data_IF_702130758452
#
_entry.id   IF_702130758452
#
_cell.length_a   1.000
_cell.length_b   1.000
_cell.length_c   1.000
_cell.angle_alpha   90.00
_cell.angle_beta   90.00
_cell.angle_gamma   90.00
#
_symmetry.space_group_name_H-M   'P 1'
#
loop_
_entity.id
_entity.type
_entity.pdbx_description
1 polymer ?
#
# COMPACT_ATOMS: atom_id res chain seq x y z
N UNK A 1 16.81 24.23 30.40
CA UNK A 1 16.31 24.92 29.22
C UNK A 1 16.57 24.17 27.93
N UNK A 2 15.39 23.02 27.57
CA UNK A 2 15.73 22.05 26.71
C UNK A 2 15.93 23.15 25.06
N UNK A 3 17.46 22.62 24.48
CA UNK A 3 17.56 22.99 22.79
C UNK A 3 17.18 22.10 22.40
N UNK A 4 16.10 22.71 21.39
CA UNK A 4 15.30 21.96 20.37
C UNK A 4 16.36 21.51 19.28
N UNK A 5 16.10 20.06 18.93
CA UNK A 5 17.21 19.38 17.55
C UNK A 5 16.12 19.20 16.60
N UNK A 6 14.88 19.98 16.27
CA UNK A 6 14.46 20.09 14.79
C UNK A 6 15.21 20.14 13.79
N UNK A 7 16.28 19.62 13.37
CA UNK A 7 17.14 20.06 11.75
C UNK A 7 15.83 19.88 10.66
N UNK A 8 16.11 21.11 9.84
CA UNK A 8 14.98 21.39 8.66
C UNK A 8 15.21 19.90 8.02
N UNK A 9 14.14 19.52 6.92
CA UNK A 9 14.09 18.64 5.92
C UNK A 9 14.73 19.43 4.87
N UNK A 10 15.44 18.51 4.68
CA UNK A 10 16.49 18.95 3.33
C UNK A 10 15.58 18.62 1.96
N UNK A 11 15.57 18.87 0.91
CA UNK A 11 15.24 18.68 -0.68
C UNK A 11 15.45 17.10 -1.53
N UNK A 12 16.79 17.05 -0.99
CA UNK A 12 17.21 15.70 -0.55
C UNK A 12 16.74 14.58 0.46
N UNK A 13 16.71 15.26 1.43
CA UNK A 13 15.44 13.91 2.39
C UNK A 13 14.52 14.11 1.72
N UNK A 14 13.87 14.80 1.09
CA UNK A 14 12.37 14.55 0.10
C UNK A 14 12.55 13.45 -0.89
N UNK A 15 14.00 13.57 -1.72
CA UNK A 15 14.26 12.73 -2.52
C UNK A 15 14.36 11.08 -1.66
N UNK A 16 15.54 11.11 -0.65
CA UNK A 16 15.67 10.14 -0.22
C UNK A 16 13.90 8.98 0.51
N UNK A 17 12.90 9.76 1.01
CA UNK A 17 12.09 9.27 1.23
C UNK A 17 11.38 9.32 -0.06
N UNK A 18 11.09 9.72 -1.10
CA UNK A 18 10.66 9.49 -2.66
C UNK A 18 11.03 8.31 -3.29
N UNK A 19 12.40 8.00 -3.01
CA UNK A 19 13.35 6.69 -3.51
C UNK A 19 12.76 5.12 -2.53
N UNK A 20 12.33 5.47 -1.69
CA UNK A 20 11.87 4.11 -0.85
C UNK A 20 12.98 3.97 0.21
N UNK A 21 13.88 4.58 -0.19
CA UNK A 21 14.88 4.25 0.96
C UNK A 21 14.99 4.61 2.16
N UNK A 22 15.00 3.57 3.54
CA UNK A 22 14.94 3.73 4.56
C UNK A 22 15.92 4.68 5.08
N UNK A 23 15.88 5.82 5.62
CA UNK A 23 16.79 6.74 6.15
C UNK A 23 18.00 5.68 6.76
N UNK A 24 19.30 6.34 6.57
CA UNK A 24 20.56 5.45 7.27
C UNK A 24 21.49 6.49 7.72
N UNK A 25 21.84 6.92 8.71
CA UNK A 25 22.77 7.88 9.26
C UNK A 25 24.22 7.81 8.59
N UNK A 26 25.27 8.29 7.93
CA UNK A 26 26.40 8.04 7.27
C UNK A 26 27.71 7.76 8.44
N UNK A 27 28.52 6.95 8.27
CA UNK A 27 29.33 6.47 8.73
C UNK A 27 30.29 6.71 9.52
N UNK A 28 30.89 6.42 11.02
CA UNK A 28 31.63 6.53 11.87
C UNK A 28 32.66 7.04 11.88
N UNK A 29 33.56 8.01 12.71
CA UNK A 29 35.18 8.04 12.62
C UNK A 29 35.32 6.58 13.86
N UNK A 30 37.02 6.32 13.38
CA UNK A 30 37.13 5.14 14.07
C UNK A 30 37.52 5.50 15.55
N UNK A 31 37.95 3.94 16.24
CA UNK A 31 38.53 3.57 17.91
C UNK A 31 39.93 4.50 17.81
N UNK A 32 39.03 5.49 18.80
CA UNK A 32 40.49 6.40 19.57
C UNK A 32 40.96 5.53 20.53
N UNK A 33 42.53 4.79 20.39
CA UNK A 33 43.09 3.97 21.62
C UNK A 33 43.40 5.49 22.72
N UNK A 34 43.02 5.27 24.14
CA UNK A 34 43.47 5.70 24.91
C UNK A 34 42.91 5.05 26.67
N UNK A 35 44.08 4.48 27.45
CA UNK A 35 44.00 3.67 28.71
C UNK A 35 43.46 4.32 29.76
N UNK A 36 42.98 4.11 30.80
CA UNK A 36 43.32 3.85 32.27
C UNK A 36 42.34 3.26 32.93
N UNK A 37 42.69 2.16 34.07
CA UNK A 37 41.75 1.40 35.08
C UNK A 37 41.03 2.39 36.16
N UNK A 38 40.14 2.12 36.87
CA UNK A 38 39.93 1.72 38.10
C UNK A 38 39.49 0.80 38.44
N UNK A 39 40.30 0.01 39.49
CA UNK A 39 39.91 -1.61 39.87
C UNK A 39 39.17 -1.34 41.41
N UNK A 40 37.79 -2.05 41.72
CA UNK A 40 37.76 -2.34 42.66
C UNK A 40 36.78 -3.75 43.07
N UNK A 41 36.94 -4.82 44.14
CA UNK A 41 35.96 -5.98 44.47
C UNK A 41 34.69 -5.51 44.16
N UNK A 42 34.13 -6.91 44.12
CA UNK A 42 34.17 -8.29 44.54
C UNK A 42 33.41 -8.45 45.69
N UNK A 43 31.82 -9.01 45.46
CA UNK A 43 31.64 -10.41 46.52
C UNK A 43 30.89 -10.79 45.93
N UNK A 44 30.48 -12.14 46.34
CA UNK A 44 29.00 -13.08 45.83
C UNK A 44 28.18 -13.47 47.37
N UNK A 45 26.96 -13.87 47.03
CA UNK A 45 26.45 -14.73 47.72
C UNK A 45 25.01 -15.09 47.46
N UNK A 46 24.50 -15.86 47.51
CA UNK A 46 23.52 -16.83 47.35
C UNK A 46 23.08 -18.09 48.41
N UNK A 47 22.18 -18.68 48.97
CA UNK A 47 20.47 -18.97 48.49
C UNK A 47 19.81 -18.29 49.86
N UNK A 48 18.45 -18.65 49.92
CA UNK A 48 17.67 -19.82 49.83
C UNK A 48 16.25 -19.75 49.70
N UNK A 49 15.59 -20.92 49.77
CA UNK A 49 14.30 -21.68 49.05
C UNK A 49 13.19 -21.59 50.53
N UNK A 50 11.99 -21.81 49.66
CA UNK A 50 10.86 -22.66 50.29
C UNK A 50 9.57 -22.48 49.62
N UNK A 51 9.28 -23.63 49.04
CA UNK A 51 7.83 -24.24 49.27
C UNK A 51 6.88 -23.59 48.16
N UNK A 52 5.59 -24.65 48.11
CA UNK A 52 5.33 -25.66 47.61
C UNK A 52 3.81 -26.16 47.17
N UNK A 53 3.23 -27.30 47.14
CA UNK A 53 3.33 -28.60 45.99
C UNK A 53 2.08 -28.57 45.33
N UNK A 54 2.71 -29.37 44.47
CA UNK A 54 2.40 -30.78 43.96
C UNK A 54 1.43 -31.82 44.14
N UNK A 55 0.64 -31.27 42.70
CA UNK A 55 -0.48 -32.89 42.58
C UNK A 55 -0.53 -32.28 40.73
N UNK A 56 -0.88 -33.21 39.75
CA UNK A 56 -1.25 -34.88 39.69
C UNK A 56 -2.88 -35.04 39.55
N UNK A 57 -3.43 -35.28 38.21
CA UNK A 57 -2.93 -36.11 37.33
C UNK A 57 -3.91 -35.69 35.92
N UNK A 58 -3.29 -36.66 35.25
CA UNK A 58 -3.86 -37.05 33.69
C UNK A 58 -5.33 -37.71 33.89
N UNK A 59 -6.29 -37.89 32.64
CA UNK A 59 -6.24 -37.85 30.93
C UNK A 59 -7.17 -37.73 30.92
N UNK A 60 -7.26 -38.09 29.28
CA UNK A 60 -8.40 -39.02 28.32
C UNK A 60 -9.18 -38.15 27.76
N UNK A 61 -9.67 -38.96 26.60
CA UNK A 61 -10.29 -38.10 25.23
C UNK A 61 -12.36 -38.76 25.48
N UNK A 62 -12.99 -38.14 25.10
CA UNK A 62 -13.80 -39.18 23.75
C UNK A 62 -14.43 -38.42 22.53
N UNK A 63 -14.92 -38.80 21.88
CA UNK A 63 -15.83 -38.44 20.58
C UNK A 63 -17.54 -38.38 20.35
N UNK A 64 -18.21 -37.46 19.68
CA UNK A 64 -19.32 -37.11 19.40
C UNK A 64 -20.21 -38.12 19.68
N UNK A 65 -21.57 -38.32 19.25
CA UNK A 65 -22.54 -37.85 18.65
C UNK A 65 -23.62 -36.88 18.43
N UNK A 66 -24.42 -37.07 16.91
CA UNK A 66 -25.07 -36.26 16.72
C UNK A 66 -26.24 -36.66 16.65
N UNK A 67 -27.37 -36.30 16.75
CA UNK A 67 -29.14 -36.18 16.77
C UNK A 67 -29.68 -35.44 16.68
N UNK A 68 -30.54 -35.43 14.97
CA UNK A 68 -31.94 -34.77 14.94
C UNK A 68 -32.97 -34.72 15.17
N UNK A 69 -33.33 -34.03 16.23
CA UNK A 69 -34.88 -33.99 16.35
C UNK A 69 -35.65 -32.41 16.03
N UNK A 70 -36.54 -33.42 14.90
CA UNK A 70 -38.13 -32.18 14.16
C UNK A 70 -39.47 -32.25 14.71
N UNK A 71 -39.93 -31.11 14.57
CA UNK A 71 -41.35 -30.96 15.02
C UNK A 71 -41.08 -30.11 16.64
N UNK A 72 -41.99 -29.17 17.20
CA UNK A 72 -43.31 -29.24 15.95
C UNK A 72 -43.86 -27.43 16.43
N UNK A 73 -44.57 -26.64 15.62
CA UNK A 73 -45.47 -25.92 15.13
C UNK A 73 -45.30 -24.80 16.53
N UNK A 74 -45.30 -23.58 16.32
CA UNK A 74 -45.99 -22.24 16.02
C UNK A 74 -45.72 -21.61 17.29
N UNK A 75 -45.29 -20.66 17.33
CA UNK A 75 -46.31 -19.15 17.75
C UNK A 75 -45.76 -18.20 16.93
N UNK A 76 -46.56 -17.35 16.59
CA UNK A 76 -46.64 -16.03 15.76
C UNK A 76 -45.60 -14.79 16.84
N UNK A 77 -44.45 -14.25 16.13
CA UNK A 77 -43.87 -13.33 16.22
C UNK A 77 -43.48 -12.28 15.28
N UNK A 78 -43.67 -10.99 15.63
CA UNK A 78 -43.99 -9.99 14.52
C UNK A 78 -42.24 -9.95 13.48
N UNK A 79 -42.65 -9.90 12.32
CA UNK A 79 -41.01 -9.58 12.13
C UNK A 79 -40.44 -7.77 12.15
N UNK A 80 -39.99 -7.73 13.12
CA UNK A 80 -39.52 -6.65 13.92
C UNK A 80 -38.25 -6.14 11.99
N UNK A 81 -38.94 -5.09 11.55
CA UNK A 81 -38.45 -4.52 10.29
C UNK A 81 -37.42 -3.61 11.02
N UNK A 82 -36.44 -4.19 11.05
CA UNK A 82 -34.50 -3.75 11.06
C UNK A 82 -34.71 -2.73 10.02
N UNK A 83 -34.85 -1.29 10.61
CA UNK A 83 -34.69 -0.42 10.07
C UNK A 83 -33.00 -0.26 9.66
N UNK A 84 -33.36 -0.37 8.30
CA UNK A 84 -32.31 -0.05 7.45
C UNK A 84 -31.12 1.19 8.35
N UNK A 85 -29.77 1.13 8.91
CA UNK A 85 -29.39 1.90 9.87
C UNK A 85 -28.86 2.90 8.62
N UNK A 86 -28.92 3.92 9.05
CA UNK A 86 -29.03 5.65 8.51
C UNK A 86 -27.22 5.32 7.55
N UNK A 87 -27.06 6.04 6.34
CA UNK A 87 -25.66 5.60 5.91
C UNK A 87 -24.48 6.58 6.68
N UNK A 88 -23.75 5.88 6.79
CA UNK A 88 -22.23 6.35 7.43
C UNK A 88 -21.92 7.93 7.23
N UNK A 89 -22.37 8.81 8.11
CA UNK A 89 -21.78 10.19 8.13
C UNK A 89 -20.18 10.51 7.18
N UNK A 90 -20.00 9.54 7.18
CA UNK A 90 -17.92 9.87 6.40
C UNK A 90 -18.19 8.32 5.28
N UNK A 91 -18.12 8.59 4.26
CA UNK A 91 -18.22 7.42 2.60
C UNK A 91 -16.63 6.86 2.70
N UNK A 92 -15.50 7.27 3.87
CA UNK A 92 -14.22 6.51 4.12
C UNK A 92 -14.93 5.57 5.30
N UNK A 93 -14.02 4.18 4.70
CA UNK A 93 -13.66 2.80 5.73
C UNK A 93 -12.83 3.16 6.35
N UNK A 94 -12.57 2.45 7.03
CA UNK A 94 -11.82 1.64 8.46
C UNK A 94 -10.23 1.57 7.41
N UNK A 95 -9.30 2.25 8.05
CA UNK A 95 -7.75 1.83 7.90
C UNK A 95 -7.28 0.69 9.06
N UNK A 96 -6.22 -0.62 8.16
CA UNK A 96 -6.40 -1.79 9.13
C UNK A 96 -4.57 -1.63 8.68
N UNK A 97 -3.49 -2.15 9.87
CA UNK A 97 -2.37 -2.01 10.27
C UNK A 97 -2.15 -3.36 9.78
N UNK A 98 -1.42 -3.58 8.71
CA UNK A 98 -0.83 -5.33 8.11
C UNK A 98 0.22 -5.02 9.00
N UNK A 99 0.62 -6.33 10.19
CA UNK A 99 2.17 -5.95 10.97
C UNK A 99 3.56 -6.48 10.27
N UNK A 100 2.72 -7.28 9.49
CA UNK A 100 4.30 -8.33 8.61
C UNK A 100 4.44 -7.63 7.38
N UNK A 101 4.11 -6.06 7.07
CA UNK A 101 4.24 -5.64 5.72
C UNK A 101 5.44 -4.26 6.79
N UNK A 102 5.76 -3.90 7.92
CA UNK A 102 6.25 -3.36 8.72
C UNK A 102 7.57 -3.49 8.50
N UNK A 103 8.01 -3.05 8.18
CA UNK A 103 9.90 -3.51 8.07
C UNK A 103 10.12 -2.96 9.55
N UNK A 104 9.59 -2.23 10.38
CA UNK A 104 10.23 -1.94 12.10
C UNK A 104 10.07 -3.38 12.98
N UNK A 105 8.99 -3.95 12.41
CA UNK A 105 9.42 -4.83 13.21
C UNK A 105 9.58 -6.44 12.41
N UNK A 106 10.78 -6.68 11.35
CA UNK A 106 12.34 -6.86 11.39
C UNK A 106 13.03 -6.17 11.96
N UNK A 107 13.36 -5.32 12.44
CA UNK A 107 14.05 -4.08 13.09
C UNK A 107 14.92 -3.00 12.17
N UNK A 108 14.07 -2.65 11.67
CA UNK A 108 14.53 -1.13 11.20
C UNK A 108 13.69 -0.13 12.10
N UNK A 109 14.27 1.45 12.37
CA UNK A 109 14.21 1.96 12.36
C UNK A 109 12.84 2.99 11.85
N UNK A 110 12.23 2.67 11.11
CA UNK A 110 11.05 3.17 10.17
C UNK A 110 9.59 3.72 10.91
N UNK A 111 9.76 4.78 10.75
CA UNK A 111 8.58 6.07 10.91
C UNK A 111 7.78 6.59 10.16
N UNK A 112 8.32 6.19 8.88
CA UNK A 112 7.18 6.64 7.26
C UNK A 112 5.67 6.96 7.45
N UNK A 113 5.34 6.13 8.34
CA UNK A 113 3.43 6.13 8.76
C UNK A 113 3.15 7.23 9.69
N UNK A 114 3.98 7.32 10.23
CA UNK A 114 3.80 8.68 11.70
C UNK A 114 3.85 9.73 11.11
N UNK A 115 5.27 10.06 10.32
CA UNK A 115 5.46 11.22 9.41
C UNK A 115 4.55 11.63 8.03
N UNK A 116 3.46 10.53 7.74
CA UNK A 116 2.78 10.87 6.75
C UNK A 116 1.17 11.54 6.89
N UNK A 117 0.94 11.19 8.97
CA UNK A 117 0.06 11.58 9.27
C UNK A 117 -0.42 12.65 9.62
N UNK A 118 -1.35 13.44 9.37
CA UNK A 118 -1.50 14.52 9.64
C UNK A 118 -2.06 15.16 10.79
N UNK A 119 -2.71 14.23 11.18
CA UNK A 119 -3.33 14.26 12.86
C UNK A 119 -2.39 13.56 13.83
N UNK A 120 -1.15 13.06 13.83
CA UNK A 120 -0.38 12.33 14.51
C UNK A 120 -1.44 10.95 14.82
N UNK A 121 -2.13 10.28 14.08
CA UNK A 121 -3.39 9.19 14.53
C UNK A 121 -2.49 8.11 14.47
N UNK A 122 -0.95 7.82 14.13
CA UNK A 122 -0.72 6.80 14.30
C UNK A 122 1.45 6.42 15.43
N UNK A 123 1.27 5.51 15.44
CA UNK A 123 1.80 5.69 16.61
C UNK A 123 2.16 4.25 17.00
N UNK A 124 3.77 3.79 17.47
CA UNK A 124 4.55 2.41 18.07
C UNK A 124 4.35 2.22 19.60
N UNK A 125 3.82 0.72 19.69
CA UNK A 125 4.08 0.28 21.24
C UNK A 125 5.73 -0.38 21.55
N UNK A 126 5.83 -0.44 22.75
CA UNK A 126 6.76 -0.83 23.31
C UNK A 126 6.71 -2.38 22.45
N UNK A 127 7.01 -2.92 21.50
CA UNK A 127 7.11 -3.91 20.58
C UNK A 127 7.79 -3.33 19.39
N UNK A 128 7.11 -2.63 18.93
CA UNK A 128 7.54 -1.81 17.81
C UNK A 128 6.28 -1.49 16.67
N UNK A 129 5.25 -2.60 17.38
CA UNK A 129 3.82 -2.70 16.65
C UNK A 129 2.96 -1.16 15.86
N UNK A 130 3.00 -1.18 14.80
CA UNK A 130 2.16 0.58 15.01
C UNK A 130 0.85 -0.02 14.93
N UNK A 131 -0.18 1.19 15.89
CA UNK A 131 -1.30 1.16 16.18
C UNK A 131 -1.93 2.58 15.08
N UNK A 132 -2.99 2.56 15.42
CA UNK A 132 -3.87 3.45 14.68
C UNK A 132 -4.93 4.08 15.52
N UNK A 133 -4.78 5.63 15.83
CA UNK A 133 -6.08 5.88 16.96
C UNK A 133 -7.29 6.33 16.61
N UNK A 134 -8.24 6.06 15.96
CA UNK A 134 -9.72 5.86 15.69
C UNK A 134 -10.11 7.75 16.11
N UNK A 135 -10.20 8.14 17.46
CA UNK A 135 -10.13 9.27 17.97
C UNK A 135 -9.65 10.26 16.65
N UNK A 136 -7.99 10.19 16.22
CA UNK A 136 -7.51 10.77 15.54
C UNK A 136 -7.55 10.80 13.84
N UNK A 137 -7.76 9.43 13.50
CA UNK A 137 -7.92 9.36 12.21
C UNK A 137 -8.71 9.81 11.35
N UNK A 138 -8.45 10.22 10.58
CA UNK A 138 -9.66 10.54 9.64
C UNK A 138 -9.86 9.91 8.52
N UNK A 139 -9.26 8.80 8.12
CA UNK A 139 -9.21 7.97 7.25
C UNK A 139 -9.17 8.39 6.03
N UNK A 140 -8.48 9.30 5.49
CA UNK A 140 -7.42 9.94 4.71
C UNK A 140 -6.48 8.82 3.55
N UNK A 141 -6.14 7.80 4.48
CA UNK A 141 -5.24 6.79 3.84
C UNK A 141 -3.95 6.99 2.97
N UNK A 142 -3.46 8.61 3.54
CA UNK A 142 -1.91 8.58 3.34
C UNK A 142 -0.88 8.00 3.93
N UNK A 143 -1.15 6.85 4.53
CA UNK A 143 -0.55 5.75 5.22
C UNK A 143 -0.42 4.62 4.34
N UNK A 144 -1.56 4.52 3.70
CA UNK A 144 -1.99 3.17 2.43
C UNK A 144 -0.81 4.17 1.16
N UNK A 145 -0.76 5.06 0.95
CA UNK A 145 -0.26 5.67 0.16
C UNK A 145 1.62 5.77 -0.13
N UNK A 146 2.00 5.42 1.35
CA UNK A 146 3.19 5.22 1.85
C UNK A 146 4.00 3.87 2.08
N UNK A 147 3.56 3.17 2.48
CA UNK A 147 3.64 1.95 3.28
C UNK A 147 2.75 0.95 3.19
N UNK A 148 2.80 -0.67 2.14
CA UNK A 148 2.46 -1.88 2.56
C UNK A 148 1.52 -1.90 3.83
N UNK A 149 2.01 -1.57 5.01
CA UNK A 149 1.58 -2.17 6.31
C UNK A 149 0.04 -1.62 6.61
N UNK A 150 -0.84 -0.43 5.76
CA UNK A 150 -1.97 -0.01 5.93
C UNK A 150 -2.71 -0.01 4.44
N UNK A 151 -3.94 -0.58 5.23
CA UNK A 151 -4.62 -0.86 4.17
C UNK A 151 -5.94 -0.25 4.18
N UNK A 152 -7.03 0.28 2.99
CA UNK A 152 -8.07 0.48 3.29
C UNK A 152 -9.35 -0.34 3.30
N UNK A 153 -10.35 -0.80 4.23
CA UNK A 153 -11.25 -1.98 4.26
C UNK A 153 -12.04 -1.58 2.61
N UNK A 154 -12.01 -0.49 1.86
CA UNK A 154 -12.70 -0.50 0.99
C UNK A 154 -11.84 -1.35 -0.73
N UNK A 155 -10.66 -1.32 -0.68
CA UNK A 155 -10.13 -1.27 -2.22
C UNK A 155 -8.25 -1.65 -1.57
N UNK A 156 -7.64 -2.58 -2.40
CA UNK A 156 -6.76 -2.16 -2.74
C UNK A 156 -5.73 -1.24 -3.98
N UNK A 157 -4.57 -1.18 -4.13
CA UNK A 157 -3.80 -0.46 -5.26
C UNK A 157 -4.02 -1.87 -6.65
N UNK A 158 -3.96 -2.68 -6.13
CA UNK A 158 -4.44 -3.81 -7.55
C UNK A 158 -5.55 -3.91 -7.76
N UNK A 159 -6.81 -3.71 -6.87
CA UNK A 159 -8.30 -3.30 -7.09
C UNK A 159 -8.02 -2.96 -7.61
N UNK A 160 -7.67 -1.51 -7.59
CA UNK A 160 -7.79 0.26 -8.22
C UNK A 160 -7.04 0.32 -9.47
N UNK A 161 -6.35 -0.67 -9.86
CA UNK A 161 -5.86 -1.20 -11.57
C UNK A 161 -6.65 -2.07 -12.32
N UNK A 162 -7.36 -3.02 -11.33
CA UNK A 162 -8.15 -4.36 -11.88
C UNK A 162 -9.63 -2.89 -12.48
N UNK A 163 -9.95 -1.82 -11.34
CA UNK A 163 -11.00 -1.15 -11.59
C UNK A 163 -10.50 0.00 -12.74
N UNK A 164 -9.07 0.47 -12.99
CA UNK A 164 -9.11 1.30 -14.56
C UNK A 164 -8.93 0.86 -15.59
N UNK A 165 -8.56 -0.42 -15.55
CA UNK A 165 -8.33 -1.67 -16.63
C UNK A 165 -9.56 -2.02 -16.83
N UNK A 166 -10.29 -2.36 -16.24
CA UNK A 166 -11.96 -2.72 -16.90
C UNK A 166 -12.60 -0.90 -17.56
N UNK A 167 -12.43 0.17 -16.43
CA UNK A 167 -13.28 1.63 -17.20
C UNK A 167 -12.24 1.71 -18.38
N UNK A 168 -11.60 1.75 -18.54
CA UNK A 168 -10.63 2.58 -20.01
C UNK A 168 -11.31 1.28 -21.18
N UNK A 169 -11.27 0.06 -20.83
CA UNK A 169 -12.01 -0.47 -22.19
C UNK A 169 -13.37 -0.08 -22.30
N UNK A 170 -13.78 0.87 -21.91
CA UNK A 170 -15.38 0.77 -21.70
C UNK A 170 -15.48 2.35 -23.23
N UNK A 171 -14.15 2.99 -23.49
CA UNK A 171 -13.58 4.08 -24.41
C UNK A 171 -14.05 5.35 -24.24
N UNK A 172 -14.22 6.15 -22.45
CA UNK A 172 -14.23 6.91 -22.61
C UNK A 172 -12.72 6.88 -21.49
N UNK A 173 -12.35 8.55 -21.52
CA UNK A 173 -11.85 8.64 -20.37
C UNK A 173 -11.67 8.50 -18.81
N UNK A 174 -10.58 7.74 -18.38
CA UNK A 174 -10.90 7.24 -16.72
C UNK A 174 -10.36 8.60 -15.69
N UNK A 175 -11.29 9.11 -15.12
CA UNK A 175 -11.18 10.39 -14.17
C UNK A 175 -10.36 9.92 -12.66
N UNK A 176 -9.63 10.68 -11.95
CA UNK A 176 -9.68 10.78 -10.50
C UNK A 176 -9.91 11.77 -9.76
N UNK A 177 -10.46 11.26 -8.60
CA UNK A 177 -10.81 12.81 -7.70
C UNK A 177 -10.66 12.27 -6.14
N UNK A 178 -11.02 12.85 -5.26
CA UNK A 178 -11.42 12.39 -4.27
C UNK A 178 -12.82 13.06 -3.51
N UNK A 179 -13.13 12.30 -2.71
CA UNK A 179 -14.77 12.90 -1.76
C UNK A 179 -14.74 14.23 -1.34
N UNK A 180 -13.48 15.16 -0.66
CA UNK A 180 -13.50 16.55 -0.84
C UNK A 180 -13.59 17.35 -1.99
N UNK A 181 -13.15 17.08 -2.89
CA UNK A 181 -13.13 17.25 -4.26
C UNK A 181 -14.86 17.09 -5.05
N UNK A 182 -15.62 16.83 -4.46
CA UNK A 182 -16.73 16.67 -5.21
C UNK A 182 -18.09 17.41 -4.96
N UNK A 183 -18.82 18.26 -4.95
CA UNK A 183 -19.90 19.16 -4.55
C UNK A 183 -20.84 18.20 -3.96
N UNK A 184 -21.69 18.94 -3.41
CA UNK A 184 -23.04 18.58 -2.81
C UNK A 184 -24.00 18.75 -3.42
N UNK A 185 -24.75 17.67 -3.59
CA UNK A 185 -25.96 17.09 -4.49
C UNK A 185 -25.23 16.58 -6.15
N UNK A 186 -24.10 16.58 -6.15
CA UNK A 186 -23.29 16.44 -7.64
C UNK A 186 -23.54 14.30 -8.34
N UNK A 187 -23.81 14.28 -9.21
CA UNK A 187 -24.34 12.80 -9.36
C UNK A 187 -23.06 12.38 -10.24
N UNK A 188 -21.85 12.21 -9.64
CA UNK A 188 -20.49 11.76 -10.28
C UNK A 188 -20.83 10.59 -11.58
N UNK A 189 -20.00 10.62 -12.41
CA UNK A 189 -20.06 9.64 -13.76
C UNK A 189 -19.17 8.65 -13.53
N UNK A 190 -20.21 7.57 -13.55
CA UNK A 190 -19.54 5.81 -13.74
C UNK A 190 -17.74 5.86 -13.88
N UNK A 191 -16.89 6.75 -15.03
CA UNK A 191 -15.78 6.54 -15.50
C UNK A 191 -14.88 7.28 -14.39
N UNK A 192 -15.39 7.92 -13.06
CA UNK A 192 -14.41 8.38 -12.37
C UNK A 192 -14.67 7.62 -11.23
N UNK A 193 -13.26 7.57 -10.40
CA UNK A 193 -12.35 7.00 -9.64
C UNK A 193 -12.47 7.95 -8.31
N UNK A 194 -13.17 7.56 -7.61
CA UNK A 194 -13.38 8.66 -6.38
C UNK A 194 -12.62 8.23 -4.67
N UNK A 195 -12.03 8.21 -4.81
CA UNK A 195 -11.03 7.74 -3.22
C UNK A 195 -10.89 8.36 -2.09
N UNK A 196 -10.40 8.04 -1.08
CA UNK A 196 -10.79 8.58 0.51
C UNK A 196 -9.63 9.85 0.57
N UNK A 197 -9.19 9.96 -0.18
CA UNK A 197 -7.78 10.60 -0.56
C UNK A 197 -7.04 11.13 -2.11
N UNK A 198 -7.17 11.53 -2.39
CA UNK A 198 -6.05 11.13 -3.92
C UNK A 198 -5.06 11.39 -3.70
N UNK A 199 -4.60 12.19 -2.98
CA UNK A 199 -2.81 12.03 -2.82
C UNK A 199 -2.74 10.43 -1.43
N UNK A 200 -3.14 9.74 -1.22
CA UNK A 200 -3.20 8.05 -0.80
C UNK A 200 -3.02 7.23 -1.87
N UNK A 201 -2.31 7.39 -3.18
CA UNK A 201 -2.00 7.02 -3.66
C UNK A 201 -0.69 7.16 -4.42
N UNK A 202 -0.07 5.76 -4.46
CA UNK A 202 1.36 5.33 -4.63
C UNK A 202 1.93 6.07 -5.79
N UNK A 203 3.29 6.61 -5.81
CA UNK A 203 4.15 6.27 -7.31
C UNK A 203 4.03 4.68 -8.32
N UNK A 204 4.04 3.91 -7.52
CA UNK A 204 3.79 2.59 -8.55
C UNK A 204 2.78 2.21 -8.66
N UNK A 205 1.60 2.83 -8.33
CA UNK A 205 -0.21 2.61 -8.80
C UNK A 205 0.07 3.67 -10.24
N UNK A 206 0.36 4.76 -10.30
CA UNK A 206 0.04 5.74 -10.97
C UNK A 206 1.45 5.38 -12.32
N UNK A 207 2.55 4.71 -12.23
CA UNK A 207 3.01 3.78 -13.32
C UNK A 207 2.41 2.98 -14.30
N UNK A 208 1.87 1.90 -13.15
CA UNK A 208 1.02 0.81 -13.88
C UNK A 208 -0.40 1.25 -14.04
N UNK A 209 -0.74 2.36 -13.60
CA UNK A 209 -2.16 2.97 -14.32
C UNK A 209 -2.04 3.85 -15.77
N UNK A 210 -1.08 4.57 -15.87
CA UNK A 210 -0.79 4.98 -17.08
C UNK A 210 -0.17 4.18 -17.99
N UNK A 211 0.48 3.28 -17.76
CA UNK A 211 0.73 2.23 -19.00
C UNK A 211 -0.99 1.35 -19.37
N UNK A 212 -1.56 1.04 -18.35
CA UNK A 212 -2.68 0.46 -18.72
C UNK A 212 -3.54 1.64 -19.39
N UNK A 213 -4.10 2.78 -19.07
CA UNK A 213 -4.13 4.20 -19.65
C UNK A 213 -3.63 5.28 -20.28
N UNK A 214 -3.03 5.44 -21.48
CA UNK A 214 -2.90 6.94 -21.73
C UNK A 214 -3.15 7.85 -21.45
N UNK A 215 -4.78 7.74 -21.64
CA UNK A 215 -5.47 9.21 -21.13
C UNK A 215 -6.47 9.19 -20.19
N UNK A 216 -5.82 8.85 -19.27
CA UNK A 216 -5.66 9.10 -17.68
C UNK A 216 -6.06 10.66 -17.02
N UNK A 217 -7.30 10.90 -16.48
CA UNK A 217 -7.48 12.32 -16.13
C UNK A 217 -7.33 12.74 -14.35
N UNK A 218 -6.81 13.66 -13.95
CA UNK A 218 -7.27 14.21 -12.62
C UNK A 218 -7.94 15.19 -12.45
N UNK A 219 -8.44 15.08 -11.98
CA UNK A 219 -10.05 16.54 -11.47
C UNK A 219 -9.23 16.57 -10.13
N UNK A 220 -8.50 17.94 -9.81
CA UNK A 220 -8.21 18.88 -8.22
C UNK A 220 -8.21 19.56 -8.14
N UNK A 221 -8.87 20.71 -7.56
CA UNK A 221 -9.10 22.06 -7.30
C UNK A 221 -7.83 21.78 -5.96
N UNK A 222 -6.84 22.43 -6.31
CA UNK A 222 -5.35 22.78 -5.39
C UNK A 222 -6.11 23.57 -4.39
N UNK A 223 -6.42 24.19 -4.29
CA UNK A 223 -6.68 25.26 -3.01
C UNK A 223 -7.32 24.33 -2.09
N UNK A 224 -8.29 23.34 -2.73
CA UNK A 224 -9.28 22.75 -1.36
C UNK A 224 -8.01 21.46 -0.98
N UNK A 225 -7.32 21.04 -1.78
CA UNK A 225 -5.64 20.11 -1.12
C UNK A 225 -5.05 20.90 -0.47
N UNK A 226 -4.89 22.61 -0.23
CA UNK A 226 -4.04 22.96 0.15
C UNK A 226 -4.64 22.90 2.11
N UNK A 227 -5.39 23.06 2.41
CA UNK A 227 -6.44 23.67 3.54
C UNK A 227 -7.41 22.42 3.81
N UNK A 228 -6.89 21.16 3.41
CA UNK A 228 -8.01 19.86 3.43
C UNK A 228 -8.26 19.51 5.05
N UNK A 229 -9.57 19.52 4.90
CA UNK A 229 -9.30 19.08 6.57
C UNK A 229 -9.76 17.54 6.99
N UNK A 230 -9.55 16.96 6.29
CA UNK A 230 -9.78 15.59 6.28
C UNK A 230 -8.14 14.72 5.79
N UNK A 231 -6.99 15.65 4.97
CA UNK A 231 -5.81 14.53 4.87
C UNK A 231 -5.13 16.08 4.90
N UNK A 232 -4.93 16.67 5.44
CA UNK A 232 -3.55 18.05 5.59
C UNK A 232 -3.18 19.02 4.56
N UNK A 233 -2.43 19.90 4.58
CA UNK A 233 -1.52 19.84 3.39
C UNK A 233 -0.42 18.86 2.48
N UNK A 234 -0.21 18.15 3.21
CA UNK A 234 0.50 16.96 2.86
C UNK A 234 -0.14 16.27 1.70
N UNK A 235 -1.23 16.26 1.68
CA UNK A 235 -2.13 15.09 0.69
C UNK A 235 -1.64 15.96 -0.89
N UNK A 236 -1.62 17.27 -1.11
CA UNK A 236 -1.25 17.59 -2.07
C UNK A 236 0.39 17.66 -2.58
N UNK A 237 1.03 18.13 -1.66
CA UNK A 237 2.72 17.53 -1.73
C UNK A 237 2.77 16.21 -2.15
N UNK A 238 2.05 14.83 -1.80
CA UNK A 238 2.10 14.10 -1.93
C UNK A 238 1.59 13.31 -3.45
N UNK A 239 -0.03 13.98 -3.51
CA UNK A 239 -0.26 13.90 -4.77
C UNK A 239 0.46 13.80 -6.34
N UNK A 240 1.15 15.32 -5.80
CA UNK A 240 1.86 16.29 -7.41
C UNK A 240 3.24 15.19 -7.07
N UNK A 241 3.97 14.97 -6.40
CA UNK A 241 4.90 13.54 -5.89
C UNK A 241 5.09 12.54 -6.65
N UNK A 242 3.75 12.05 -6.57
CA UNK A 242 3.42 10.72 -6.40
C UNK A 242 3.11 10.24 -8.45
N UNK A 243 2.11 11.08 -8.73
CA UNK A 243 2.13 11.65 -10.14
C UNK A 243 3.23 11.98 -10.75
N UNK A 244 4.43 12.82 -10.57
CA UNK A 244 5.24 13.14 -11.17
C UNK A 244 6.39 12.33 -11.47
N UNK A 245 6.24 11.42 -10.42
CA UNK A 245 6.94 9.75 -10.26
C UNK A 245 5.91 8.78 -11.44
N UNK A 246 5.22 8.52 -11.45
CA UNK A 246 4.39 7.93 -12.21
C UNK A 246 4.81 8.54 -13.94
N UNK A 247 4.76 9.72 -14.18
CA UNK A 247 4.91 10.17 -15.43
C UNK A 247 6.38 10.30 -15.84
N UNK A 248 7.23 10.53 -14.70
CA UNK A 248 8.71 10.21 -15.48
C UNK A 248 9.03 8.82 -15.38
N UNK A 249 8.57 7.42 -14.86
CA UNK A 249 8.85 6.35 -14.68
C UNK A 249 8.18 5.79 -16.49
N UNK A 250 6.98 6.47 -16.41
CA UNK A 250 6.25 5.94 -17.70
C UNK A 250 6.17 6.82 -19.03
N UNK A 251 7.21 7.78 -18.60
CA UNK A 251 7.13 8.64 -19.61
C UNK A 251 6.10 9.23 -20.61
N UNK A 252 4.58 9.11 -19.76
CA UNK A 252 3.50 9.13 -20.36
C UNK A 252 2.91 10.46 -18.91
N UNK A 253 2.18 11.07 -20.06
CA UNK A 253 1.91 12.87 -19.28
C UNK A 253 0.27 12.33 -18.28
N UNK A 254 -0.10 12.92 -17.42
CA UNK A 254 -0.97 12.52 -16.75
C UNK A 254 -2.00 13.60 -17.13
N UNK A 255 -3.31 13.36 -17.73
CA UNK A 255 -4.24 14.92 -18.14
C UNK A 255 -4.41 15.30 -16.83
N UNK A 256 -4.90 16.49 -16.91
CA UNK A 256 -5.99 17.45 -16.09
C UNK A 256 -7.06 17.62 -16.17
N UNK A 257 -8.11 17.00 -15.41
CA UNK A 257 -9.53 18.03 -16.30
C UNK A 257 -9.92 18.99 -15.47
N UNK A 258 -10.61 20.06 -16.19
CA UNK A 258 -10.80 21.15 -15.57
C UNK A 258 -12.11 21.96 -15.23
N UNK A 259 -12.75 20.40 -15.15
CA UNK A 259 -14.70 20.19 -14.59
C UNK A 259 -14.99 18.41 -14.32
N UNK A 260 -15.24 18.12 -12.98
CA UNK A 260 -15.56 16.52 -12.79
C UNK A 260 -16.52 16.22 -13.35
N UNK A 261 -16.65 15.20 -14.16
CA UNK A 261 -17.52 14.80 -14.97
C UNK A 261 -18.93 14.45 -14.51
N UNK A 262 -19.61 14.64 -14.37
CA UNK A 262 -20.98 14.30 -14.09
C UNK A 262 -21.84 13.44 -14.92
N UNK A 263 -22.87 12.62 -14.15
CA UNK A 263 -24.09 11.19 -14.62
C UNK A 263 -24.84 12.32 -15.28
N UNK A 264 -24.68 12.72 -16.98
CA UNK A 264 -26.07 13.20 -17.62
C UNK A 264 -26.50 12.24 -18.01
N UNK A 265 -27.75 11.98 -18.40
CA UNK A 265 -28.75 11.13 -18.59
C UNK A 265 -29.32 11.12 -20.06
N UNK A 266 -29.19 10.82 -20.85
CA UNK A 266 -29.24 10.94 -22.56
C UNK A 266 -30.04 11.65 -22.56
N UNK A 267 -31.12 11.69 -21.78
CA UNK A 267 -32.62 12.96 -22.43
C UNK A 267 -31.72 14.67 -21.91
N UNK A 268 -31.23 14.65 -21.11
CA UNK A 268 -30.59 15.85 -20.68
C UNK A 268 -29.35 16.19 -21.56
N UNK A 269 -28.62 15.37 -22.35
CA UNK A 269 -27.43 15.52 -23.25
C UNK A 269 -27.88 16.09 -24.35
N UNK A 270 -29.30 15.60 -24.97
CA UNK A 270 -30.24 15.57 -25.91
C UNK A 270 -31.08 16.97 -26.10
N UNK A 271 -31.30 17.46 -24.95
CA UNK A 271 -32.06 18.93 -24.70
C UNK A 271 -31.01 20.03 -24.84
N UNK A 272 -29.90 19.95 -24.45
CA UNK A 272 -28.42 20.91 -24.51
C UNK A 272 -27.89 20.99 -25.82
N UNK A 273 -28.34 19.15 -26.39
CA UNK A 273 -27.67 19.69 -27.81
C UNK A 273 -29.30 20.31 -28.77
N UNK A 274 -29.78 20.74 -28.64
CA UNK A 274 -31.06 21.49 -29.57
C UNK A 274 -31.21 23.26 -28.54
N UNK A 275 -30.78 23.29 -27.24
CA UNK A 275 -30.99 24.87 -26.94
C UNK A 275 -29.90 25.85 -26.78
N UNK A 276 -28.76 25.31 -27.74
CA UNK A 276 -27.67 25.75 -28.05
C UNK A 276 -27.17 25.86 -29.47
N UNK A 277 -26.96 26.88 -30.44
CA UNK A 277 -27.21 27.13 -31.72
C UNK A 277 -24.97 26.83 -32.21
N UNK A 278 -24.30 26.93 -31.00
CA UNK A 278 -23.33 27.03 -31.54
C UNK A 278 -22.05 25.60 -31.25
N UNK A 279 -22.98 24.80 -30.16
CA UNK A 279 -22.46 23.59 -29.86
C UNK A 279 -22.80 21.93 -30.52
N UNK A 280 -23.64 22.47 -32.01
CA UNK A 280 -24.34 21.16 -32.55
C UNK A 280 -23.22 19.88 -33.32
N UNK A 281 -22.17 20.42 -33.81
CA UNK A 281 -21.13 19.39 -34.04
C UNK A 281 -20.52 18.18 -32.86
N UNK A 282 -20.37 19.12 -31.64
CA UNK A 282 -19.36 18.43 -30.50
C UNK A 282 -20.56 17.27 -30.01
N UNK A 283 -22.05 17.56 -30.03
CA UNK A 283 -23.15 16.87 -29.19
C UNK A 283 -23.71 15.45 -30.59
N UNK A 284 -23.40 15.97 -31.80
CA UNK A 284 -23.71 15.29 -32.91
C UNK A 284 -22.43 13.94 -32.65
N UNK A 285 -21.53 14.52 -32.59
CA UNK A 285 -20.28 13.47 -32.65
C UNK A 285 -20.41 12.34 -31.43
N UNK A 286 -21.10 13.38 -30.33
CA UNK A 286 -21.13 12.55 -28.67
C UNK A 286 -22.60 11.80 -29.65
N UNK A 287 -23.29 11.90 -29.75
CA UNK A 287 -24.81 11.04 -30.25
C UNK A 287 -24.50 10.15 -31.12
N UNK A 288 -23.48 10.10 -31.78
CA UNK A 288 -22.85 8.95 -33.14
C UNK A 288 -22.35 7.86 -32.02
N UNK A 289 -21.36 8.92 -30.94
CA UNK A 289 -20.40 8.00 -30.00
C UNK A 289 -21.50 6.80 -29.30
N UNK A 290 -22.25 7.22 -28.77
CA UNK A 290 -23.33 6.49 -27.81
C UNK A 290 -24.40 5.89 -28.74
N UNK A 291 -24.78 6.20 -29.39
CA UNK A 291 -25.21 4.87 -30.66
C UNK A 291 -24.62 3.94 -30.98
N UNK A 292 -23.26 4.19 -31.31
CA UNK A 292 -22.48 2.83 -31.28
C UNK A 292 -22.19 2.30 -30.41
N UNK A 293 -21.75 2.57 -29.02
CA UNK A 293 -21.88 2.11 -27.71
C UNK A 293 -23.01 1.28 -27.08
N UNK A 294 -24.78 1.80 -27.70
CA UNK A 294 -25.64 1.03 -27.49
C UNK A 294 -25.85 -0.29 -27.97
N UNK A 295 -25.08 -0.03 -29.29
CA UNK A 295 -25.20 -1.32 -30.55
C UNK A 295 -24.26 -2.07 -30.54
N UNK A 296 -23.02 -1.84 -29.52
CA UNK A 296 -21.77 -2.87 -29.76
C UNK A 296 -22.15 -3.37 -27.73
N UNK A 297 -23.30 -3.08 -26.82
CA UNK A 297 -23.37 -3.33 -25.95
C UNK A 297 -22.53 -2.71 -24.47
N UNK A 298 -21.46 -1.53 -25.01
CA UNK A 298 -20.89 -1.01 -24.01
C UNK A 298 -21.68 -0.04 -23.23
N UNK A 299 -22.35 0.79 -23.66
CA UNK A 299 -23.39 1.69 -23.14
C UNK A 299 -24.02 0.47 -21.75
N UNK A 300 -24.48 -0.79 -22.35
CA UNK A 300 -24.85 -1.62 -21.09
C UNK A 300 -23.83 -2.36 -20.36
N UNK A 301 -22.53 -2.37 -20.38
CA UNK A 301 -21.65 -1.89 -19.23
C UNK A 301 -21.17 -0.92 -18.27
N UNK A 302 -20.77 -0.17 -19.19
CA UNK A 302 -20.89 1.33 -18.28
C UNK A 302 -22.12 1.53 -17.47
N UNK A 303 -23.58 1.81 -17.61
CA UNK A 303 -24.53 2.19 -17.22
C UNK A 303 -24.90 0.50 -16.43
N UNK A 304 -24.33 -0.13 -15.84
CA UNK A 304 -25.14 -1.20 -15.55
C UNK A 304 -24.68 -1.41 -14.13
N UNK A 305 -25.52 -0.72 -13.01
CA UNK A 305 -25.40 -0.88 -11.52
C UNK A 305 -24.97 -1.67 -11.01
N UNK A 306 -26.19 -2.87 -11.87
CA UNK A 306 -25.69 -4.26 -10.90
C UNK A 306 -23.98 -4.94 -11.05
N UNK A 307 -23.91 -4.74 -12.48
CA UNK A 307 -22.19 -5.04 -12.18
C UNK A 307 -21.58 -4.23 -12.02
N UNK A 308 -21.73 -2.96 -11.77
CA UNK A 308 -20.77 -1.98 -11.20
C UNK A 308 -20.77 -2.30 -9.67
N UNK A 309 -21.85 -2.86 -9.33
CA UNK A 309 -22.13 -2.62 -7.70
C UNK A 309 -21.54 -4.31 -7.37
N UNK A 310 -21.28 -4.94 -7.90
CA UNK A 310 -20.80 -6.53 -8.19
C UNK A 310 -19.29 -6.47 -8.00
N UNK A 311 -18.94 -5.36 -8.62
CA UNK A 311 -17.37 -6.02 -8.56
C UNK A 311 -16.26 -5.00 -7.76
N UNK A 312 -17.41 -3.76 -7.32
CA UNK A 312 -17.38 -2.99 -6.01
C UNK A 312 -17.17 -3.91 -4.48
N UNK A 313 -18.04 -4.62 -4.77
CA UNK A 313 -18.83 -5.44 -3.65
C UNK A 313 -17.83 -6.74 -4.02
N UNK A 314 -17.30 -7.17 -4.61
CA UNK A 314 -15.77 -8.09 -4.93
C UNK A 314 -14.59 -7.54 -4.38
N UNK A 315 -14.12 -5.98 -4.73
CA UNK A 315 -12.99 -5.36 -4.08
C UNK A 315 -13.06 -5.45 -2.76
N UNK A 316 -14.28 -4.91 -2.07
CA UNK A 316 -14.52 -4.74 -0.94
C UNK A 316 -14.28 -5.78 -0.14
N UNK A 317 -15.15 -7.04 -0.09
CA UNK A 317 -14.72 -8.17 0.17
C UNK A 317 -13.26 -9.09 0.48
N UNK A 318 -12.41 -8.47 -0.86
CA UNK A 318 -11.03 -8.77 -0.85
C UNK A 318 -10.25 -7.55 0.13
N UNK A 319 -10.88 -6.52 0.18
CA UNK A 319 -9.88 -5.64 1.46
C UNK A 319 -10.14 -5.80 2.26
N UNK A 320 -11.61 -6.05 2.82
CA UNK A 320 -11.87 -6.38 4.30
C UNK A 320 -11.05 -8.33 4.39
N UNK A 321 -11.42 -9.20 3.89
CA UNK A 321 -10.27 -10.54 3.83
C UNK A 321 -8.86 -9.84 4.22
N UNK A 322 -8.23 -8.74 3.23
CA UNK A 322 -6.41 -8.47 3.94
C UNK A 322 -6.74 -8.06 5.66
N UNK A 323 -7.36 -6.92 5.57
CA UNK A 323 -7.82 -6.05 6.95
C UNK A 323 -8.23 -7.12 8.03
N UNK A 324 -8.97 -8.65 7.89
CA UNK A 324 -9.51 -9.42 9.15
C UNK A 324 -8.10 -10.42 9.57
N UNK A 325 -7.50 -10.32 8.38
CA UNK A 325 -6.40 -11.42 8.14
C UNK A 325 -5.12 -10.75 8.45
N UNK A 326 -5.52 -9.30 9.17
CA UNK A 326 -4.32 -8.60 9.48
C UNK A 326 -3.34 -8.65 10.73
N UNK A 327 -4.08 -9.09 11.86
CA UNK A 327 -3.31 -9.67 12.98
C UNK A 327 -2.50 -10.88 12.88
N UNK A 328 -2.94 -11.89 11.85
CA UNK A 328 -2.80 -13.02 11.88
C UNK A 328 -1.22 -12.94 10.95
N UNK A 329 -0.83 -11.53 10.60
CA UNK A 329 0.07 -12.02 9.55
C UNK A 329 0.94 -11.14 10.62
N UNK A 330 1.89 -12.02 11.53
CA UNK A 330 3.15 -11.55 12.46
C UNK A 330 4.12 -11.39 11.51
N UNK A 331 5.54 -10.76 11.47
CA UNK A 331 6.46 -11.21 11.56
C UNK A 331 7.35 -12.68 11.74
N UNK A 332 7.12 -13.38 10.44
CA UNK A 332 7.88 -14.36 10.61
C UNK A 332 9.28 -14.43 9.97
N UNK A 333 10.81 -14.36 11.19
CA UNK A 333 11.96 -14.55 10.70
C UNK A 333 12.05 -15.77 9.34
N UNK A 334 13.15 -15.20 8.17
CA UNK A 334 13.13 -16.37 7.49
C UNK A 334 15.03 -16.87 7.74
N UNK A 335 14.69 -18.23 7.78
CA UNK A 335 16.30 -18.62 7.76
C UNK A 335 16.63 -18.94 6.36
N UNK A 336 18.20 -19.79 6.28
CA UNK A 336 19.03 -20.59 5.36
C UNK A 336 17.68 -21.32 4.48
N UNK A 337 17.47 -22.45 5.74
CA UNK A 337 16.70 -23.77 5.21
C UNK A 337 14.87 -23.45 5.05
N UNK A 338 14.44 -21.75 5.41
CA UNK A 338 12.88 -21.70 5.65
C UNK A 338 12.39 -20.05 5.11
N UNK A 339 12.68 -19.75 4.09
CA UNK A 339 13.02 -18.65 3.74
C UNK A 339 11.56 -18.34 3.17
N UNK A 340 10.98 -17.30 3.86
CA UNK A 340 9.72 -17.29 3.84
C UNK A 340 9.15 -15.93 2.73
N UNK A 341 9.10 -16.38 2.05
CA UNK A 341 9.13 -15.60 0.53
C UNK A 341 7.69 -14.65 0.81
N UNK A 342 7.46 -13.42 0.38
CA UNK A 342 6.42 -12.32 0.68
C UNK A 342 6.83 -11.44 -0.15
N UNK A 343 5.54 -11.36 -1.48
CA UNK A 343 5.84 -10.32 -2.30
C UNK A 343 4.80 -9.31 -1.43
N UNK A 344 5.54 -8.35 -1.63
CA UNK A 344 5.49 -6.98 -1.22
C UNK A 344 4.39 -5.64 -2.64
N UNK A 345 3.18 -5.51 -2.28
CA UNK A 345 2.16 -5.12 -3.25
C UNK A 345 2.91 -3.95 -4.08
N UNK A 346 2.81 -2.88 -3.86
CA UNK A 346 4.17 -2.10 -4.59
C UNK A 346 4.84 -2.40 -5.20
N UNK A 347 5.59 -3.40 -4.74
CA UNK A 347 6.88 -3.71 -5.47
C UNK A 347 6.59 -4.69 -6.68
N UNK A 348 5.61 -5.97 -6.59
CA UNK A 348 4.77 -6.79 -7.02
C UNK A 348 3.97 -5.67 -8.39
N UNK A 349 3.95 -4.57 -8.08
CA UNK A 349 3.03 -3.85 -9.29
C UNK A 349 4.25 -3.12 -10.53
N UNK A 350 5.09 -2.67 -9.52
CA UNK A 350 6.20 -2.13 -10.19
C UNK A 350 7.34 -3.52 -11.62
N UNK A 351 7.04 -4.33 -10.45
CA UNK A 351 7.76 -5.69 -11.10
C UNK A 351 6.75 -6.06 -12.45
N UNK A 352 5.07 -6.22 -12.51
CA UNK A 352 4.59 -6.75 -13.33
C UNK A 352 4.27 -6.04 -14.44
N UNK A 353 4.67 -4.55 -14.10
CA UNK A 353 4.46 -4.02 -15.22
C UNK A 353 5.93 -3.51 -15.90
N UNK A 354 6.99 -3.83 -15.55
CA UNK A 354 8.41 -3.84 -16.25
C UNK A 354 8.30 -5.51 -16.70
N UNK A 355 7.77 -5.78 -16.50
CA UNK A 355 7.44 -7.46 -17.69
C UNK A 355 6.44 -7.16 -18.44
N UNK A 356 5.35 -6.84 -18.43
CA UNK A 356 4.15 -5.95 -19.15
C UNK A 356 4.90 -5.13 -20.28
N UNK A 357 5.96 -4.40 -19.60
CA UNK A 357 6.95 -3.18 -20.60
C UNK A 357 8.09 -2.90 -20.19
N UNK A 358 8.81 -3.75 -20.88
CA UNK A 358 10.00 -3.83 -20.29
C UNK A 358 11.00 -2.64 -20.94
N UNK A 359 10.86 -1.65 -22.00
CA UNK A 359 11.44 -0.45 -22.54
C UNK A 359 11.64 0.44 -21.22
N UNK A 360 10.06 0.40 -20.12
CA UNK A 360 10.25 1.59 -19.09
C UNK A 360 11.27 1.18 -17.75
N UNK A 361 11.84 0.14 -17.67
CA UNK A 361 12.77 -0.32 -17.24
C UNK A 361 13.67 0.41 -16.61
N UNK A 362 14.66 1.07 -17.38
CA UNK A 362 15.78 2.09 -17.45
C UNK A 362 15.45 3.55 -16.41
N UNK A 363 14.36 4.00 -16.53
CA UNK A 363 13.35 5.13 -15.89
C UNK A 363 13.13 5.19 -14.63
N UNK A 364 13.36 3.53 -13.79
CA UNK A 364 12.84 3.64 -12.53
C UNK A 364 14.03 3.46 -12.05
N UNK A 365 14.08 4.51 -10.98
CA UNK A 365 15.27 4.03 -9.87
C UNK A 365 15.05 3.10 -8.49
N UNK A 366 15.82 2.59 -8.67
CA UNK A 366 15.90 1.59 -7.48
C UNK A 366 17.23 1.03 -6.66
N UNK A 367 17.08 0.59 -5.71
CA UNK A 367 18.01 0.41 -4.90
C UNK A 367 17.93 -1.06 -4.70
N UNK A 368 18.84 -1.78 -4.59
CA UNK A 368 18.89 -3.56 -4.35
C UNK A 368 19.83 -3.90 -3.49
N UNK A 369 19.89 -5.00 -2.94
CA UNK A 369 20.88 -5.49 -2.34
C UNK A 369 21.69 -6.51 -2.57
N UNK A 370 22.78 -6.45 -2.50
CA UNK A 370 24.16 -7.65 -2.87
C UNK A 370 24.54 -7.84 -1.50
N UNK A 371 25.35 -8.86 -1.85
CA UNK A 371 26.54 -9.33 -0.50
C UNK A 371 28.26 -9.04 -1.70
N UNK A 372 28.82 -8.44 -0.56
CA UNK A 372 30.45 -8.77 -1.24
C UNK A 372 30.72 -10.35 -0.84
N UNK A 373 30.96 -11.68 -1.38
CA UNK A 373 31.86 -12.95 -0.82
C UNK A 373 33.39 -12.64 -0.69
N UNK A 374 33.81 -11.55 -0.39
CA UNK A 374 35.10 -11.56 0.02
C UNK A 374 35.06 -10.82 1.59
N UNK A 375 34.06 -10.12 1.92
CA UNK A 375 33.33 -10.26 3.30
C UNK A 375 33.12 -11.06 3.84
N UNK A 376 31.83 -12.27 3.31
CA UNK A 376 31.21 -12.66 3.65
C UNK A 376 31.28 -14.19 4.63
N UNK A 377 31.42 -13.89 5.92
CA UNK A 377 31.62 -15.36 6.47
C UNK A 377 30.56 -16.06 6.74
N UNK A 378 30.13 -15.79 6.34
CA UNK A 378 28.65 -17.02 6.03
C UNK A 378 27.89 -17.15 7.22
N UNK A 379 27.68 -16.22 7.95
CA UNK A 379 27.22 -16.33 9.52
C UNK A 379 24.80 -16.68 8.93
N UNK A 380 25.11 -16.16 7.85
CA UNK A 380 23.78 -16.35 7.02
C UNK A 380 22.56 -15.56 7.71
N UNK A 381 22.53 -15.94 9.22
CA UNK A 381 21.16 -15.83 9.80
C UNK A 381 20.78 -14.04 9.67
N UNK A 382 21.61 -13.14 10.29
CA UNK A 382 21.22 -12.01 10.95
C UNK A 382 20.87 -10.90 9.42
N UNK A 383 21.12 -11.56 8.18
CA UNK A 383 20.43 -11.42 7.10
C UNK A 383 19.22 -11.69 6.64
N UNK A 384 18.99 -13.09 7.03
CA UNK A 384 17.73 -13.50 5.92
C UNK A 384 16.82 -13.16 7.33
N UNK A 385 16.65 -13.41 8.90
CA UNK A 385 15.76 -12.99 9.75
C UNK A 385 15.42 -11.99 9.64
N UNK A 386 16.19 -10.76 9.21
CA UNK A 386 15.88 -9.58 9.42
C UNK A 386 15.44 -8.96 8.20
N UNK A 387 15.03 -10.10 7.09
CA UNK A 387 14.68 -9.72 5.54
C UNK A 387 12.98 -10.11 5.89
N UNK A 388 12.52 -9.09 5.53
CA UNK A 388 10.98 -9.06 5.90
C UNK A 388 9.96 -9.27 4.50
N UNK A 389 10.43 -9.67 3.91
CA UNK A 389 9.94 -10.12 2.21
C UNK A 389 10.55 -11.38 1.77
N UNK A 390 11.61 -12.01 2.69
CA UNK A 390 12.36 -12.93 2.29
C UNK A 390 12.76 -12.82 0.86
N UNK A 391 13.67 -11.75 0.69
CA UNK A 391 14.41 -11.75 -0.79
C UNK A 391 15.51 -12.40 -0.70
N UNK A 392 15.73 -13.46 0.36
CA UNK A 392 17.43 -13.99 0.40
C UNK A 392 17.29 -15.49 0.14
N UNK A 393 18.16 -16.55 -0.56
CA UNK A 393 18.23 -17.91 -0.64
C UNK A 393 20.04 -17.83 -0.72
N UNK A 394 20.50 -19.12 -0.40
CA UNK A 394 21.62 -20.05 -0.70
C UNK A 394 21.45 -20.53 -2.27
N UNK A 395 22.93 -20.60 -2.64
CA UNK A 395 23.31 -21.30 -3.89
C UNK A 395 23.88 -22.43 -4.03
N UNK A 396 23.91 -23.22 -4.69
CA UNK A 396 24.57 -24.45 -4.83
C UNK A 396 26.27 -24.20 -4.05
N UNK A 397 26.25 -23.43 -4.20
CA UNK A 397 27.85 -22.94 -3.66
C UNK A 397 27.74 -22.38 -1.99
N UNK A 398 26.59 -22.08 -1.99
CA UNK A 398 26.42 -21.30 -0.12
C UNK A 398 26.68 -20.14 -0.48
N UNK A 399 26.71 -19.26 -1.76
CA UNK A 399 26.87 -18.09 -1.91
C UNK A 399 25.51 -17.73 -1.83
N UNK A 400 24.90 -16.18 -1.49
CA UNK A 400 23.69 -15.23 -0.84
C UNK A 400 22.83 -14.64 -2.36
N UNK A 401 22.41 -15.43 -2.85
CA UNK A 401 21.51 -14.58 -3.72
C UNK A 401 20.71 -14.26 -3.42
N UNK A 402 20.04 -12.88 -3.97
CA UNK A 402 18.94 -12.00 -3.71
C UNK A 402 18.21 -11.78 -4.67
N UNK A 403 16.29 -11.99 -4.40
CA UNK A 403 15.78 -12.12 -5.55
C UNK A 403 15.17 -10.38 -5.82
N UNK A 404 15.03 -10.21 -6.96
CA UNK A 404 15.04 -8.60 -7.51
C UNK A 404 13.63 -8.32 -7.36
N UNK A 405 12.51 -9.79 -7.52
CA UNK A 405 11.31 -9.65 -7.43
C UNK A 405 10.94 -9.53 -5.97
N UNK A 406 11.18 -9.51 -4.75
CA UNK A 406 11.13 -9.27 -3.35
C UNK A 406 11.97 -8.35 -2.75
N UNK A 407 12.80 -7.77 -3.30
CA UNK A 407 13.91 -7.00 -2.81
C UNK A 407 13.48 -5.43 -2.68
N UNK A 408 12.93 -5.09 -1.49
CA UNK A 408 11.88 -3.98 -0.92
C UNK A 408 13.38 -2.80 -0.73
N UNK A 409 14.25 -3.09 -1.05
CA UNK A 409 15.91 -2.82 -0.60
C UNK A 409 15.16 -1.36 1.12
N UNK A 410 14.92 -2.53 1.74
CA UNK A 410 14.76 -1.75 3.24
C UNK A 410 16.02 -1.68 4.18
N UNK A 411 17.55 -1.96 3.30
CA UNK A 411 18.71 -2.02 4.07
C UNK A 411 18.65 -2.77 5.28
N UNK A 412 17.71 -3.50 6.23
CA UNK A 412 18.00 -4.53 7.42
C UNK A 412 19.31 -5.11 7.14
N UNK A 413 19.40 -5.86 5.91
CA UNK A 413 20.25 -7.29 6.18
C UNK A 413 21.77 -6.67 5.82
N UNK A 414 21.90 -5.00 5.33
CA UNK A 414 23.18 -4.40 5.62
C UNK A 414 23.30 -3.88 6.88
N UNK A 415 22.08 -3.05 7.66
CA UNK A 415 22.03 -2.82 9.46
C UNK A 415 22.90 -3.81 10.28
N UNK A 416 22.00 -5.07 9.83
CA UNK A 416 22.37 -6.45 10.92
C UNK A 416 23.64 -7.25 10.67
N UNK A 417 24.42 -6.56 9.17
CA UNK A 417 25.65 -7.69 8.52
C UNK A 417 26.85 -7.37 9.64
N UNK A 418 27.26 -8.16 10.29
CA UNK A 418 28.57 -8.20 11.37
C UNK A 418 30.04 -7.65 10.63
N UNK A 419 29.87 -7.90 9.46
CA UNK A 419 31.53 -7.70 8.62
C UNK A 419 30.99 -6.68 7.54
N UNK A 420 29.89 -6.14 7.32
CA UNK A 420 29.76 -5.02 6.58
C UNK A 420 29.60 -5.75 5.36
N UNK A 421 29.50 -7.14 5.05
CA UNK A 421 29.39 -7.51 3.96
C UNK A 421 27.99 -7.31 2.77
N UNK A 422 26.88 -7.36 3.40
CA UNK A 422 25.83 -7.26 2.87
C UNK A 422 25.98 -5.29 2.75
N UNK A 423 25.20 -5.07 1.80
CA UNK A 423 25.41 -3.87 1.03
C UNK A 423 23.57 -3.70 0.45
N UNK A 424 23.39 -1.95 0.34
CA UNK A 424 22.44 -1.68 -0.97
C UNK A 424 23.13 -0.93 -2.00
N UNK A 425 23.14 -1.15 -3.29
CA UNK A 425 23.87 -0.05 -4.23
C UNK A 425 22.19 0.50 -5.22
N UNK A 426 22.66 2.05 -5.86
CA UNK A 426 21.75 2.22 -6.39
C UNK A 426 22.33 1.28 -8.34
N UNK A 427 20.26 1.55 -8.93
CA UNK A 427 20.10 0.82 -10.12
C UNK A 427 19.13 1.34 -10.30
N UNK A 428 18.47 0.23 -11.44
CA UNK A 428 17.11 1.09 -11.86
C UNK A 428 16.41 -0.35 -12.25
N UNK A 429 15.45 -0.39 -12.54
CA UNK A 429 14.44 -1.62 -12.77
C UNK A 429 14.67 -2.40 -13.59
N UNK A 430 15.35 -2.93 -14.19
CA UNK A 430 15.81 -3.55 -15.42
C UNK A 430 16.53 -5.21 -14.35
N UNK A 431 16.59 -4.41 -13.31
CA UNK A 431 17.09 -6.00 -12.48
C UNK A 431 15.76 -7.02 -12.25
N UNK A 432 14.33 -7.03 -12.49
CA UNK A 432 13.46 -7.63 -13.00
C UNK A 432 13.53 -8.28 -14.01
N UNK A 433 14.42 -7.95 -14.91
CA UNK A 433 14.51 -8.92 -16.26
C UNK A 433 15.62 -9.37 -16.57
N UNK A 434 16.45 -10.03 -15.36
CA UNK A 434 17.53 -9.89 -15.58
C UNK A 434 17.28 -11.99 -15.54
N UNK A 435 16.23 -12.57 -15.45
CA UNK A 435 16.03 -13.44 -15.41
C UNK A 435 15.88 -14.12 -16.95
N UNK A 436 15.26 -13.70 -17.61
CA UNK A 436 15.35 -13.63 -18.94
C UNK A 436 16.64 -15.09 -19.71
N UNK A 437 17.53 -15.51 -18.98
CA UNK A 437 18.45 -15.59 -19.74
C UNK A 437 18.91 -17.22 -18.74
N UNK A 438 17.84 -18.01 -18.78
CA UNK A 438 18.39 -19.38 -18.57
C UNK A 438 17.60 -20.37 -19.31
N UNK A 439 18.10 -20.11 -20.32
CA UNK A 439 17.78 -21.52 -21.54
C UNK A 439 19.12 -21.47 -22.84
N UNK A 440 20.27 -22.41 -22.43
CA UNK A 440 21.34 -21.96 -24.07
C UNK A 440 22.40 -22.95 -23.87
#
# INVERSE_FOLDING_TARGET
MSEDRSIPISPAALEAFAAGAAFMPQSAPGPSADSEARTAKKTAEAPDACQSEAASETEQNDEAPVEEAINSSGDALSEAVKETPAPPTDPRFPISVLPGFCTRLAGSTCERCTFVCPYDAIFFDEQDHPHIDEEFCTRCGLCCGICDAFVTERIMMNDLLDKVRRLSGEGEPVFFTCYDQIPEDFEVHPNVVVLPCIGAVAPEFWLAALEANPELQIYCNFSLCTDCPTAGPEAKALLTHAVNLGERWSRIHMGKAERLPEKTDILSRFFEATSDEFHRRGVATSLVNEAADIASGKHRKRYNDTLAKFHEQKAHLRAQGHAQNAHHHQHVPSTPDLVVRKPWPRLTLVANTVEEHPEIAPNIPRYFAAVDDALCERCYEPCFSHCPAGARTLDEAGAIVVDPQLCIACGNCALYCPTGAAYLFETDATIFLSRQSTDK
#
